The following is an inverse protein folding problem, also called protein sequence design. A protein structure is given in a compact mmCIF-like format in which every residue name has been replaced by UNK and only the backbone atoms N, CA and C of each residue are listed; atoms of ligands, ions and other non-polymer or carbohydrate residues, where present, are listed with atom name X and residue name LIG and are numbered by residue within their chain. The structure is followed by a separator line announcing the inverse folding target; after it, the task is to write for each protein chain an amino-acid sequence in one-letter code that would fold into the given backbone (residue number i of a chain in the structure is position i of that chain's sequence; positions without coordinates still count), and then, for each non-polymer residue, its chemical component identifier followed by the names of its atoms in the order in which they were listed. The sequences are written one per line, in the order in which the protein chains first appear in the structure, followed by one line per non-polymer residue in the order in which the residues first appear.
data_IF_239237698214
#
_entry.id   IF_239237698214
#
_cell.length_a   1.000
_cell.length_b   1.000
_cell.length_c   1.000
_cell.angle_alpha   90.00
_cell.angle_beta   90.00
_cell.angle_gamma   90.00
#
_symmetry.space_group_name_H-M   'P 1'
#
loop_
_entity.id
_entity.type
_entity.pdbx_description
1 polymer ?
#
# COMPACT_ATOMS: atom_id res chain seq x y z
N UNK A 1 58.44 10.59 -14.53
CA UNK A 1 59.73 11.06 -14.97
C UNK A 1 59.41 10.61 -16.26
N UNK A 2 58.15 11.88 -17.15
CA UNK A 2 58.43 13.03 -17.48
C UNK A 2 59.44 12.88 -19.22
N UNK A 3 58.42 13.61 -19.99
CA UNK A 3 58.90 14.40 -20.96
C UNK A 3 57.68 14.77 -21.66
N UNK A 4 56.88 15.98 -21.49
CA UNK A 4 56.85 17.36 -21.60
C UNK A 4 56.82 17.38 -23.15
N UNK A 5 54.96 17.79 -23.30
CA UNK A 5 54.76 19.22 -23.87
C UNK A 5 54.52 19.50 -25.64
N UNK A 6 54.16 19.87 -26.24
CA UNK A 6 53.08 21.48 -26.32
C UNK A 6 52.96 21.80 -27.72
N UNK A 7 51.31 22.01 -27.99
CA UNK A 7 51.21 22.57 -28.67
C UNK A 7 49.68 22.22 -29.37
N UNK A 8 48.46 22.82 -28.85
CA UNK A 8 48.15 24.23 -29.13
C UNK A 8 47.08 24.13 -30.17
N UNK A 9 46.20 24.81 -30.45
CA UNK A 9 44.42 25.44 -29.50
C UNK A 9 43.89 25.81 -31.05
N UNK A 10 43.15 26.08 -31.00
CA UNK A 10 41.77 26.83 -31.67
C UNK A 10 40.85 25.89 -32.73
N UNK A 11 39.21 25.97 -32.88
CA UNK A 11 38.22 27.53 -32.35
C UNK A 11 37.22 25.98 -32.57
N UNK A 12 36.04 26.42 -31.58
CA UNK A 12 35.01 26.91 -31.90
C UNK A 12 34.06 27.27 -32.73
N UNK A 13 32.76 27.48 -32.20
CA UNK A 13 31.25 28.35 -33.39
C UNK A 13 31.06 27.97 -34.49
N UNK A 14 29.93 26.95 -35.18
CA UNK A 14 29.41 27.84 -35.47
C UNK A 14 27.44 27.10 -35.51
N UNK A 15 26.46 28.12 -34.90
CA UNK A 15 25.18 28.14 -34.55
C UNK A 15 24.99 28.50 -35.97
N UNK A 16 24.05 28.03 -36.81
CA UNK A 16 22.48 28.51 -37.34
C UNK A 16 21.44 27.30 -38.09
N UNK A 17 20.37 27.45 -37.29
CA UNK A 17 19.37 28.18 -37.62
C UNK A 17 18.45 27.97 -38.82
N UNK A 18 17.50 27.19 -38.52
CA UNK A 18 16.74 26.97 -39.67
C UNK A 18 14.95 26.85 -39.73
N UNK A 19 14.11 28.20 -38.87
CA UNK A 19 13.26 27.85 -39.28
C UNK A 19 12.82 28.60 -40.44
N UNK A 20 12.13 28.06 -40.95
CA UNK A 20 11.32 28.73 -42.66
C UNK A 20 9.71 28.04 -43.09
N UNK A 21 9.09 28.51 -43.15
CA UNK A 21 7.07 28.95 -43.43
C UNK A 21 6.60 28.01 -44.44
N UNK A 22 5.43 27.61 -43.95
CA UNK A 22 4.79 27.62 -44.92
C UNK A 22 2.96 28.38 -44.64
N UNK A 23 2.89 29.34 -45.20
CA UNK A 23 1.52 29.88 -45.15
C UNK A 23 1.05 30.17 -46.42
N UNK A 24 0.08 29.77 -46.85
CA UNK A 24 -0.80 29.82 -48.16
C UNK A 24 -1.63 28.66 -48.23
N UNK A 25 -2.84 28.92 -48.20
CA UNK A 25 -3.82 29.82 -48.94
C UNK A 25 -5.52 29.95 -48.83
N UNK A 26 -5.81 30.73 -48.70
CA UNK A 26 -7.44 31.30 -48.36
C UNK A 26 -8.51 31.05 -49.99
N UNK A 27 -9.58 30.25 -49.82
CA UNK A 27 -10.76 30.70 -50.19
C UNK A 27 -11.97 31.05 -49.25
N UNK A 28 -12.41 31.94 -49.40
CA UNK A 28 -13.92 32.30 -49.46
C UNK A 28 -14.96 31.65 -50.11
N UNK A 29 -16.31 31.58 -49.77
CA UNK A 29 -17.63 32.45 -50.38
C UNK A 29 -18.39 31.84 -49.52
N UNK A 30 -18.99 32.92 -49.13
CA UNK A 30 -20.79 33.63 -48.29
C UNK A 30 -21.33 33.25 -47.66
N UNK A 31 -21.70 33.44 -46.47
CA UNK A 31 -23.21 34.15 -46.15
C UNK A 31 -24.05 32.97 -45.62
N UNK A 32 -24.69 33.28 -44.46
CA UNK A 32 -25.40 34.27 -43.89
C UNK A 32 -27.08 34.30 -43.72
N UNK A 33 -27.62 33.38 -42.58
CA UNK A 33 -29.04 34.06 -42.47
C UNK A 33 -29.19 33.53 -40.99
N UNK A 34 -29.19 34.95 -39.87
CA UNK A 34 -30.12 34.90 -38.68
C UNK A 34 -31.22 34.68 -39.14
N UNK A 35 -32.43 34.07 -38.37
CA UNK A 35 -33.61 34.96 -37.61
C UNK A 35 -34.40 33.49 -36.87
N UNK A 36 -34.73 33.88 -35.95
CA UNK A 36 -35.79 34.03 -35.11
C UNK A 36 -37.37 32.82 -35.03
N UNK A 37 -37.30 33.03 -33.61
CA UNK A 37 -38.77 32.53 -33.31
C UNK A 37 -39.53 31.21 -33.06
N UNK A 38 -39.26 30.43 -31.43
CA UNK A 38 -39.78 31.65 -30.51
C UNK A 38 -41.69 31.55 -30.58
N UNK A 39 -42.37 30.87 -29.61
CA UNK A 39 -43.68 30.63 -29.04
C UNK A 39 -44.50 29.90 -30.57
N UNK A 40 -46.02 29.17 -29.98
CA UNK A 40 -46.31 28.67 -28.77
C UNK A 40 -47.60 27.69 -29.19
N UNK A 41 -48.41 27.22 -28.36
CA UNK A 41 -49.96 26.65 -28.73
C UNK A 41 -49.89 25.57 -29.15
N UNK A 42 -50.37 24.46 -28.55
CA UNK A 42 -51.88 24.24 -28.15
C UNK A 42 -53.08 22.89 -28.92
N UNK A 43 -52.92 21.73 -28.45
CA UNK A 43 -53.80 21.16 -27.91
C UNK A 43 -54.67 20.26 -28.63
N UNK A 44 -55.32 19.22 -28.10
CA UNK A 44 -56.66 18.59 -28.88
C UNK A 44 -56.53 17.07 -29.36
N UNK A 45 -56.76 15.96 -28.63
CA UNK A 45 -57.33 14.93 -29.03
C UNK A 45 -57.77 14.24 -29.71
N UNK A 46 -58.24 12.91 -29.86
CA UNK A 46 -58.80 11.81 -29.38
C UNK A 46 -58.78 10.46 -30.40
N UNK A 47 -59.18 9.54 -29.86
CA UNK A 47 -59.62 8.19 -30.88
C UNK A 47 -58.89 7.17 -31.62
N UNK A 48 -58.88 6.07 -31.12
CA UNK A 48 -59.08 4.98 -31.16
C UNK A 48 -59.64 4.07 -32.39
N UNK A 49 -59.75 2.91 -32.45
CA UNK A 49 -60.15 1.47 -33.04
C UNK A 49 -59.58 0.76 -33.22
N UNK A 50 -59.47 -0.56 -32.59
CA UNK A 50 -59.25 -2.26 -33.08
C UNK A 50 -59.01 -2.90 -34.35
N UNK A 51 -58.22 -3.67 -34.40
CA UNK A 51 -58.68 -5.21 -34.15
C UNK A 51 -57.76 -6.17 -33.56
N UNK A 52 -58.06 -6.76 -32.97
CA UNK A 52 -58.53 -8.46 -32.59
C UNK A 52 -57.28 -9.44 -33.47
N UNK A 53 -57.30 -10.44 -32.78
CA UNK A 53 -57.39 -11.87 -33.28
C UNK A 53 -57.09 -12.38 -32.02
N UNK A 54 -57.87 -13.67 -31.77
CA UNK A 54 -58.02 -14.61 -30.81
C UNK A 54 -57.08 -15.88 -31.37
N UNK A 55 -56.90 -16.93 -30.26
CA UNK A 55 -57.18 -18.30 -30.65
C UNK A 55 -56.30 -18.98 -29.63
N UNK A 56 -57.27 -19.52 -28.55
CA UNK A 56 -57.15 -21.26 -28.11
C UNK A 56 -55.87 -21.71 -27.26
N UNK A 57 -55.77 -22.49 -26.30
CA UNK A 57 -56.33 -22.96 -25.02
C UNK A 57 -56.15 -24.51 -25.08
N UNK A 58 -55.54 -24.54 -23.79
CA UNK A 58 -55.70 -25.91 -23.15
C UNK A 58 -54.82 -26.18 -22.06
N UNK A 59 -54.44 -25.88 -20.71
CA UNK A 59 -54.94 -26.88 -19.64
C UNK A 59 -54.28 -28.01 -19.79
N UNK A 60 -53.40 -28.10 -18.29
CA UNK A 60 -53.16 -29.46 -17.80
C UNK A 60 -53.00 -29.10 -16.50
N UNK A 61 -53.89 -29.71 -15.42
CA UNK A 61 -54.02 -29.64 -13.78
C UNK A 61 -52.30 -30.20 -13.63
N UNK A 62 -52.18 -30.04 -12.25
CA UNK A 62 -52.17 -30.43 -11.01
C UNK A 62 -52.01 -30.27 -10.03
N UNK A 63 -52.58 -30.62 -9.15
CA UNK A 63 -52.91 -29.91 -7.57
C UNK A 63 -52.25 -30.87 -6.71
N UNK A 64 -51.33 -30.14 -5.44
CA UNK A 64 -51.55 -30.87 -4.45
C UNK A 64 -51.23 -30.16 -2.82
N UNK A 65 -52.22 -30.07 -2.38
CA UNK A 65 -52.59 -29.53 -0.91
C UNK A 65 -51.37 -29.21 -0.04
N UNK A 66 -51.58 -27.90 0.00
CA UNK A 66 -51.40 -26.97 1.82
C UNK A 66 -51.50 -27.79 2.87
N UNK A 67 -51.65 -27.65 3.82
CA UNK A 67 -52.21 -27.44 5.28
C UNK A 67 -51.69 -25.91 5.89
N UNK A 68 -52.45 -24.69 6.04
CA UNK A 68 -52.34 -23.54 6.76
C UNK A 68 -52.77 -24.04 8.24
N UNK A 69 -51.66 -23.36 9.20
CA UNK A 69 -52.83 -22.87 10.60
C UNK A 69 -52.03 -21.61 11.02
N UNK A 70 -52.75 -20.66 11.04
CA UNK A 70 -53.01 -19.21 11.67
C UNK A 70 -53.77 -20.02 12.84
N UNK A 71 -52.98 -19.12 14.25
CA UNK A 71 -53.52 -18.54 15.37
C UNK A 71 -53.30 -18.06 15.82
N UNK A 72 -53.40 -16.58 15.79
CA UNK A 72 -53.31 -15.66 17.03
C UNK A 72 -53.75 -16.20 18.35
N UNK A 73 -53.65 -15.60 19.53
CA UNK A 73 -54.64 -14.38 20.35
C UNK A 73 -53.72 -14.85 21.70
N UNK A 74 -53.25 -13.74 22.22
CA UNK A 74 -53.41 -12.84 23.36
C UNK A 74 -53.46 -13.14 24.66
N UNK A 75 -52.77 -13.56 25.71
CA UNK A 75 -52.74 -12.53 26.59
C UNK A 75 -52.06 -12.28 27.81
N UNK A 76 -51.59 -10.83 28.20
CA UNK A 76 -50.78 -10.47 28.66
C UNK A 76 -50.50 -11.13 30.47
N UNK A 77 -49.34 -10.65 31.37
CA UNK A 77 -49.25 -10.12 32.46
C UNK A 77 -48.17 -9.90 32.45
N UNK A 78 -47.84 -8.32 33.08
CA UNK A 78 -46.95 -7.72 33.70
C UNK A 78 -45.95 -8.00 34.39
N UNK A 79 -44.69 -7.06 34.07
CA UNK A 79 -44.07 -6.83 35.25
C UNK A 79 -43.44 -5.52 35.52
N UNK A 80 -43.41 -4.84 35.98
CA UNK A 80 -42.77 -3.53 35.87
C UNK A 80 -42.25 -3.17 37.40
N UNK A 81 -41.03 -2.59 37.44
CA UNK A 81 -40.21 -1.54 38.44
C UNK A 81 -39.26 -2.82 39.00
N UNK A 82 -38.06 -2.13 38.97
CA UNK A 82 -37.32 -0.97 40.33
C UNK A 82 -35.75 -0.98 39.43
N UNK A 83 -35.54 -0.03 39.49
CA UNK A 83 -34.35 1.21 38.86
C UNK A 83 -33.87 1.51 40.86
N UNK A 84 -32.65 0.85 41.10
CA UNK A 84 -31.45 1.93 41.91
C UNK A 84 -30.72 1.50 42.45
N UNK A 85 -29.47 2.04 42.95
CA UNK A 85 -28.69 2.72 42.25
C UNK A 85 -26.95 2.95 42.42
N UNK A 86 -26.11 3.60 42.27
CA UNK A 86 -25.06 4.16 41.99
C UNK A 86 -24.65 4.32 43.35
N UNK A 87 -23.34 3.71 44.16
CA UNK A 87 -22.73 4.45 45.35
C UNK A 87 -22.30 5.80 45.05
N UNK A 88 -22.78 6.59 45.92
CA UNK A 88 -21.87 7.91 46.20
C UNK A 88 -20.65 7.85 47.08
N UNK A 89 -19.85 8.30 46.73
CA UNK A 89 -18.37 8.23 47.83
C UNK A 89 -18.35 10.10 47.87
N UNK A 90 -18.44 10.76 49.11
CA UNK A 90 -18.65 11.69 49.66
C UNK A 90 -17.20 12.34 49.50
N UNK A 91 -17.17 13.83 49.34
CA UNK A 91 -16.15 14.92 49.50
C UNK A 91 -16.44 14.73 50.65
N UNK A 92 -15.08 15.58 51.85
CA UNK A 92 -15.12 16.89 52.66
C UNK A 92 -14.44 18.09 52.33
N UNK A 93 -15.35 18.64 52.22
CA UNK A 93 -15.14 20.27 52.27
C UNK A 93 -14.47 20.71 52.96
N UNK A 94 -12.88 21.56 53.16
CA UNK A 94 -12.38 22.86 53.65
C UNK A 94 -11.21 23.12 52.54
N UNK A 95 -11.56 24.86 51.76
CA UNK A 95 -11.48 25.82 52.99
C UNK A 95 -10.41 26.88 52.01
N UNK A 96 -10.86 28.09 51.70
CA UNK A 96 -10.80 28.99 51.51
C UNK A 96 -8.78 29.02 50.28
N UNK A 97 -8.59 30.52 50.02
CA UNK A 97 -8.96 31.59 49.43
C UNK A 97 -7.88 32.63 49.13
N UNK A 98 -8.01 33.64 48.00
CA UNK A 98 -7.14 34.50 47.55
C UNK A 98 -6.24 34.20 46.87
N UNK A 99 -5.67 34.70 45.63
CA UNK A 99 -5.74 36.11 45.54
C UNK A 99 -5.18 36.43 44.20
N UNK A 100 -5.38 37.15 43.04
CA UNK A 100 -4.90 37.91 42.07
C UNK A 100 -3.18 37.96 42.70
N UNK A 101 -1.48 37.99 42.14
CA UNK A 101 -1.02 39.07 41.97
C UNK A 101 0.05 38.78 40.79
N UNK A 102 0.53 39.57 39.77
CA UNK A 102 1.62 39.88 38.76
C UNK A 102 2.99 39.53 39.82
N UNK A 103 3.89 39.13 39.10
CA UNK A 103 5.78 39.95 39.13
C UNK A 103 6.07 38.50 38.16
N UNK A 104 6.20 39.22 36.93
CA UNK A 104 7.81 39.27 36.06
C UNK A 104 8.95 38.60 37.29
N UNK A 105 9.69 37.55 36.69
CA UNK A 105 10.57 37.41 36.61
C UNK A 105 11.54 36.85 35.11
N UNK A 106 12.18 37.73 34.49
CA UNK A 106 13.38 37.68 33.57
C UNK A 106 14.33 36.42 34.00
N UNK A 107 14.06 35.44 33.25
CA UNK A 107 15.87 34.47 33.55
C UNK A 107 16.50 34.34 31.89
N UNK A 108 17.73 35.05 31.63
CA UNK A 108 18.54 35.33 30.74
C UNK A 108 19.33 34.41 30.64
N UNK A 109 18.97 33.11 29.72
CA UNK A 109 19.87 32.16 28.94
C UNK A 109 20.91 32.26 28.23
N UNK A 110 22.05 33.02 29.10
CA UNK A 110 23.30 32.79 28.07
C UNK A 110 24.09 31.75 27.08
N UNK A 111 23.72 31.86 25.94
CA UNK A 111 25.19 31.35 25.40
C UNK A 111 26.44 31.20 25.31
N UNK A 112 27.14 30.80 25.60
CA UNK A 112 28.94 30.84 25.43
C UNK A 112 29.56 30.04 24.11
N UNK A 113 29.74 30.23 23.40
CA UNK A 113 30.57 30.20 22.14
C UNK A 113 31.68 29.21 22.39
N UNK A 114 32.27 28.71 21.84
CA UNK A 114 33.94 27.99 22.30
C UNK A 114 34.70 29.13 20.78
N UNK A 115 35.71 29.18 21.74
CA UNK A 115 36.82 30.05 21.15
C UNK A 115 37.99 28.96 20.40
N UNK A 116 38.91 29.37 19.52
CA UNK A 116 39.88 29.12 18.74
C UNK A 116 40.75 29.85 19.14
N UNK A 117 42.04 29.56 19.55
CA UNK A 117 43.17 30.28 18.70
C UNK A 117 44.53 29.72 19.21
N UNK A 118 45.48 29.58 18.23
CA UNK A 118 46.68 28.62 18.20
C UNK A 118 47.96 29.58 18.75
N UNK A 119 48.68 28.83 19.02
CA UNK A 119 50.41 29.44 19.03
C UNK A 119 51.21 28.45 19.25
N UNK A 120 51.71 27.65 18.21
CA UNK A 120 53.62 26.77 18.22
C UNK A 120 54.57 27.90 18.64
N UNK A 121 55.77 27.31 19.47
CA UNK A 121 56.66 26.37 18.26
C UNK A 121 57.46 25.40 18.94
N UNK A 122 57.89 24.34 18.10
CA UNK A 122 59.17 23.88 17.55
C UNK A 122 60.20 23.46 18.83
N UNK A 123 60.80 22.30 18.55
CA UNK A 123 61.98 21.71 18.89
C UNK A 123 61.94 19.74 17.87
N UNK A 124 63.27 19.71 17.68
CA UNK A 124 63.50 18.94 16.59
C UNK A 124 64.33 18.10 17.36
N UNK A 125 64.13 16.38 16.97
CA UNK A 125 64.24 15.22 18.15
C UNK A 125 64.36 14.15 17.02
N UNK A 126 65.47 13.62 16.59
CA UNK A 126 65.70 12.00 15.89
C UNK A 126 65.32 11.09 16.92
N UNK A 127 65.01 10.15 16.66
CA UNK A 127 64.94 8.74 17.91
C UNK A 127 63.78 7.48 17.38
N UNK A 128 64.90 6.88 16.18
CA UNK A 128 64.03 5.16 16.05
C UNK A 128 63.46 4.61 17.23
N UNK A 129 62.37 4.29 16.83
CA UNK A 129 61.83 2.64 17.59
C UNK A 129 60.84 2.02 17.05
N UNK A 130 60.75 0.81 16.71
CA UNK A 130 60.18 0.24 15.32
C UNK A 130 59.14 -0.58 15.57
N UNK A 131 58.26 -0.77 14.79
CA UNK A 131 56.93 -1.88 14.64
C UNK A 131 56.92 -2.90 15.30
N UNK A 132 55.98 -3.22 16.05
CA UNK A 132 55.62 -4.58 15.87
C UNK A 132 54.27 -4.09 16.98
N UNK A 133 53.02 -4.78 16.00
CA UNK A 133 52.68 -5.99 15.90
C UNK A 133 52.29 -6.40 17.19
N UNK A 134 50.81 -6.03 17.50
CA UNK A 134 50.19 -6.97 18.32
C UNK A 134 49.34 -7.90 18.09
N UNK A 135 50.22 -9.21 17.73
CA UNK A 135 50.07 -10.95 17.58
C UNK A 135 49.28 -11.23 18.79
N UNK A 136 47.97 -10.70 19.27
CA UNK A 136 47.35 -11.52 19.73
C UNK A 136 46.92 -12.95 19.68
N UNK A 137 48.27 -13.78 20.07
CA UNK A 137 48.63 -15.56 19.88
C UNK A 137 47.49 -15.96 21.00
N UNK A 138 46.25 -16.35 20.40
CA UNK A 138 45.11 -17.37 21.06
C UNK A 138 45.91 -18.71 21.22
N UNK A 139 46.37 -18.68 22.66
CA UNK A 139 46.75 -19.61 23.20
C UNK A 139 45.84 -21.07 23.32
N UNK A 140 45.64 -21.39 22.58
CA UNK A 140 44.64 -23.18 22.70
C UNK A 140 45.50 -23.93 23.36
N UNK A 141 44.69 -24.10 24.66
CA UNK A 141 45.64 -25.71 25.36
C UNK A 141 44.99 -26.79 24.56
N UNK A 142 46.26 -27.47 24.54
CA UNK A 142 46.05 -29.08 23.50
C UNK A 142 45.08 -29.77 24.10
N UNK A 143 44.23 -29.97 25.64
CA UNK A 143 43.57 -30.17 25.99
C UNK A 143 42.27 -30.11 25.89
N UNK A 144 41.47 -29.12 25.62
CA UNK A 144 40.91 -27.36 25.70
C UNK A 144 40.37 -27.39 23.84
N UNK A 145 41.59 -27.99 23.35
CA UNK A 145 40.86 -27.71 21.77
C UNK A 145 40.61 -29.32 21.58
N UNK A 146 40.57 -30.42 22.13
CA UNK A 146 40.06 -31.53 22.49
C UNK A 146 38.35 -31.72 22.73
N UNK A 147 38.22 -30.71 23.74
CA UNK A 147 37.22 -30.48 24.04
C UNK A 147 36.43 -29.31 23.42
N UNK A 148 36.69 -28.36 22.69
CA UNK A 148 35.95 -27.98 21.30
C UNK A 148 35.49 -28.26 20.20
N UNK A 149 36.60 -29.22 20.13
CA UNK A 149 36.62 -30.29 19.08
C UNK A 149 35.18 -31.30 18.83
N UNK A 150 35.17 -31.59 20.52
CA UNK A 150 34.19 -32.66 20.81
C UNK A 150 32.53 -31.93 20.69
N UNK A 151 32.58 -30.79 21.42
CA UNK A 151 31.47 -29.98 21.38
C UNK A 151 31.19 -29.23 19.69
N UNK A 152 31.64 -28.99 19.28
CA UNK A 152 31.76 -29.05 17.89
C UNK A 152 30.94 -30.39 17.02
N UNK A 153 32.01 -31.36 17.01
CA UNK A 153 31.16 -32.62 16.72
C UNK A 153 29.82 -32.71 16.99
N UNK A 154 29.61 -32.62 18.53
CA UNK A 154 28.00 -32.79 18.94
C UNK A 154 27.02 -31.53 18.55
N UNK A 155 27.47 -30.78 18.39
CA UNK A 155 26.17 -29.57 17.69
C UNK A 155 26.26 -29.83 16.03
N UNK A 156 27.55 -30.05 15.17
CA UNK A 156 27.30 -30.41 13.72
C UNK A 156 26.36 -31.82 13.69
N UNK A 157 26.32 -32.47 14.78
CA UNK A 157 25.91 -34.11 14.74
C UNK A 157 24.03 -33.67 15.10
N UNK A 158 23.87 -32.56 15.95
CA UNK A 158 23.07 -32.06 16.19
C UNK A 158 22.44 -31.38 15.08
N UNK A 159 22.72 -30.29 14.50
CA UNK A 159 22.19 -29.20 13.43
C UNK A 159 22.12 -30.43 12.31
N UNK A 160 22.87 -31.31 12.03
CA UNK A 160 22.73 -32.20 11.00
C UNK A 160 21.47 -33.30 11.44
N UNK A 161 21.45 -33.95 12.66
CA UNK A 161 20.49 -34.73 12.90
C UNK A 161 19.06 -34.11 13.03
N UNK A 162 18.60 -32.44 13.23
CA UNK A 162 17.84 -31.53 13.33
C UNK A 162 17.64 -31.18 11.79
N UNK A 163 18.32 -31.13 10.91
CA UNK A 163 18.17 -31.18 9.43
C UNK A 163 17.82 -32.41 8.77
N UNK A 164 18.19 -33.62 9.38
CA UNK A 164 17.69 -34.99 8.49
C UNK A 164 16.41 -35.25 9.49
N UNK A 165 15.78 -34.52 10.61
CA UNK A 165 15.05 -34.54 11.19
C UNK A 165 13.88 -34.03 10.71
N UNK A 166 13.84 -32.52 9.79
CA UNK A 166 13.75 -31.68 8.98
C UNK A 166 13.19 -32.43 7.68
N UNK A 167 14.24 -33.17 7.52
CA UNK A 167 14.06 -34.08 5.75
C UNK A 167 13.16 -34.98 5.82
N UNK A 168 13.06 -35.89 7.05
CA UNK A 168 12.66 -37.67 7.09
C UNK A 168 11.36 -37.16 7.99
N UNK A 169 10.97 -36.41 8.75
CA UNK A 169 9.57 -35.33 8.42
C UNK A 169 9.37 -34.73 7.46
N UNK A 170 9.51 -35.29 6.45
CA UNK A 170 8.80 -35.03 5.46
C UNK A 170 7.40 -34.35 6.21
N UNK A 171 7.39 -32.67 5.33
CA UNK A 171 6.18 -31.80 5.55
C UNK A 171 6.02 -32.30 3.68
N UNK A 172 5.64 -33.63 3.73
CA UNK A 172 4.97 -34.18 3.04
C UNK A 172 3.42 -33.30 2.50
N UNK A 173 3.28 -32.30 1.94
CA UNK A 173 2.20 -32.22 1.74
C UNK A 173 1.53 -33.17 1.62
N UNK A 174 0.94 -34.01 2.56
CA UNK A 174 -0.22 -34.95 3.03
C UNK A 174 -1.29 -33.76 2.12
N UNK A 175 -1.57 -34.21 1.31
CA UNK A 175 -3.01 -33.52 0.40
C UNK A 175 -2.95 -34.94 0.93
N UNK A 176 -3.97 -35.37 1.92
CA UNK A 176 -4.82 -36.13 1.65
C UNK A 176 -5.48 -36.82 0.65
N UNK A 177 -4.91 -38.02 -0.67
CA UNK A 177 -5.40 -38.35 -1.37
C UNK A 177 -6.67 -38.99 -0.69
N UNK A 178 -8.05 -38.31 -0.67
CA UNK A 178 -9.04 -38.57 -0.67
C UNK A 178 -9.43 -40.36 -1.20
N UNK A 179 -9.47 -41.21 -0.62
CA UNK A 179 -9.46 -42.61 -1.54
C UNK A 179 -11.03 -42.56 -2.27
N UNK A 180 -11.85 -41.45 -1.94
CA UNK A 180 -13.02 -41.14 -3.07
C UNK A 180 -12.46 -40.91 -4.29
N UNK A 181 -11.55 -40.10 -4.50
CA UNK A 181 -10.93 -38.98 -5.47
C UNK A 181 -11.35 -38.00 -5.47
N UNK A 182 -11.58 -37.30 -4.54
CA UNK A 182 -11.78 -36.18 -4.43
C UNK A 182 -10.60 -34.92 -4.56
N UNK A 183 -9.70 -35.03 -5.79
CA UNK A 183 -8.71 -34.15 -5.53
C UNK A 183 -9.64 -32.47 -5.13
N UNK A 184 -8.71 -31.79 -4.10
CA UNK A 184 -9.46 -30.53 -3.82
C UNK A 184 -9.50 -29.78 -4.71
N UNK A 185 -10.64 -29.19 -5.19
CA UNK A 185 -10.81 -28.35 -6.82
C UNK A 185 -9.30 -27.62 -6.75
N UNK A 186 -8.64 -27.72 -7.84
CA UNK A 186 -7.24 -26.72 -7.84
C UNK A 186 -8.08 -25.11 -7.49
N UNK A 187 -7.52 -24.61 -6.73
CA UNK A 187 -7.92 -23.27 -6.38
C UNK A 187 -8.16 -22.16 -7.44
N UNK A 188 -9.49 -22.16 -8.02
CA UNK A 188 -10.24 -21.57 -9.03
C UNK A 188 -9.29 -19.96 -9.38
N UNK A 189 -8.55 -20.24 -10.28
CA UNK A 189 -7.82 -18.86 -10.87
C UNK A 189 -9.10 -17.58 -10.42
N UNK A 190 -8.93 -16.71 -10.15
CA UNK A 190 -10.07 -15.83 -9.76
C UNK A 190 -9.40 -14.57 -11.47
N UNK A 191 -10.25 -14.70 -11.97
CA UNK A 191 -9.34 -13.22 -13.09
C UNK A 191 -9.72 -11.97 -12.10
N UNK A 192 -8.80 -10.92 -11.78
CA UNK A 192 -8.67 -9.52 -11.22
C UNK A 192 -8.39 -8.65 -11.91
N UNK A 193 -9.30 -7.43 -12.10
CA UNK A 193 -8.99 -6.48 -13.54
C UNK A 193 -8.31 -5.56 -12.39
N UNK A 194 -7.56 -5.12 -13.56
CA UNK A 194 -6.04 -4.11 -13.45
C UNK A 194 -6.74 -2.42 -14.23
N UNK A 195 -7.31 -2.21 -14.27
CA UNK A 195 -8.07 -1.45 -14.87
C UNK A 195 -7.87 0.55 -15.23
N UNK A 196 -7.74 1.04 -14.02
CA UNK A 196 -7.32 2.44 -13.93
C UNK A 196 -6.49 2.36 -12.91
N UNK A 197 -5.65 1.45 -12.31
CA UNK A 197 -5.00 1.08 -10.99
C UNK A 197 -3.53 1.51 -11.15
N UNK A 198 -2.74 1.46 -10.39
CA UNK A 198 -1.69 2.25 -10.09
C UNK A 198 -0.70 0.90 -10.68
N UNK A 199 0.24 1.05 -11.27
CA UNK A 199 1.08 -0.46 -11.57
C UNK A 199 2.58 0.32 -11.72
N UNK A 200 3.01 -0.63 -10.91
CA UNK A 200 4.38 -0.16 -10.66
C UNK A 200 5.24 -1.55 -11.38
N UNK A 201 6.61 -1.47 -12.10
CA UNK A 201 7.24 -2.15 -13.04
C UNK A 201 6.60 -2.06 -14.84
N UNK A 202 7.06 -2.83 -15.72
CA UNK A 202 6.26 -2.86 -17.05
C UNK A 202 4.92 -3.40 -17.25
N UNK A 203 4.27 -3.13 -17.68
CA UNK A 203 2.52 -3.31 -17.52
C UNK A 203 2.80 -4.49 -18.63
N UNK A 204 3.66 -4.90 -19.45
CA UNK A 204 3.59 -6.31 -20.67
C UNK A 204 4.34 -7.16 -19.72
N UNK A 205 4.86 -7.13 -18.53
CA UNK A 205 5.06 -8.22 -17.79
C UNK A 205 4.38 -9.39 -17.45
N UNK A 206 5.23 -10.48 -17.87
CA UNK A 206 4.04 -11.92 -17.84
C UNK A 206 3.51 -12.66 -16.89
N UNK A 207 4.03 -11.12 -15.62
CA UNK A 207 2.93 -11.51 -14.39
C UNK A 207 2.87 -10.63 -13.58
N UNK A 208 1.32 -10.72 -13.21
CA UNK A 208 0.68 -9.18 -12.28
C UNK A 208 0.62 -10.25 -11.24
N UNK A 209 1.03 -9.24 -10.12
CA UNK A 209 0.58 -9.49 -8.64
C UNK A 209 -0.05 -7.82 -8.28
N UNK A 210 -1.31 -8.13 -7.97
CA UNK A 210 -2.53 -7.48 -7.52
C UNK A 210 -2.04 -7.48 -6.11
N UNK A 211 -1.59 -5.89 -5.79
CA UNK A 211 -1.93 -6.74 -3.79
C UNK A 211 -3.57 -5.69 -3.39
N UNK A 212 -4.06 -6.12 -3.12
CA UNK A 212 -5.34 -5.25 -2.16
C UNK A 212 -4.77 -5.35 -0.23
N UNK A 213 -4.20 -3.95 -0.30
CA UNK A 213 -3.63 -3.40 1.05
C UNK A 213 -4.16 -2.10 1.41
N UNK A 214 -3.63 -1.61 2.70
CA UNK A 214 -4.20 -0.97 3.47
C UNK A 214 -2.56 -0.05 4.38
N UNK A 215 -2.69 1.10 4.62
CA UNK A 215 -1.29 1.98 4.83
C UNK A 215 -0.97 1.64 6.74
N UNK A 216 -2.28 1.68 7.25
CA UNK A 216 -2.66 1.65 8.72
C UNK A 216 -2.06 -0.19 8.99
N UNK A 217 -2.26 -1.23 8.01
CA UNK A 217 -1.94 -2.67 8.72
C UNK A 217 -0.77 -2.83 8.62
N UNK A 218 -0.26 -3.44 9.98
CA UNK A 218 1.41 -3.56 10.21
C UNK A 218 1.39 -4.95 9.14
N UNK A 219 0.62 -5.65 9.27
CA UNK A 219 1.16 -6.91 8.27
C UNK A 219 1.58 -6.14 6.55
N UNK A 220 0.83 -5.13 6.07
CA UNK A 220 1.16 -4.73 4.98
C UNK A 220 2.28 -3.92 4.87
N UNK A 221 2.86 -3.09 6.14
CA UNK A 221 3.71 -2.77 6.12
C UNK A 221 4.98 -3.81 6.20
N UNK A 222 4.59 -5.08 7.20
CA UNK A 222 6.00 -6.02 7.11
C UNK A 222 6.55 -6.92 5.52
N UNK A 223 5.07 -6.60 4.43
CA UNK A 223 4.99 -6.81 3.53
C UNK A 223 6.05 -5.99 2.53
N UNK A 224 5.70 -4.57 2.75
CA UNK A 224 6.20 -3.71 2.12
C UNK A 224 8.27 -3.91 2.51
N UNK A 225 7.95 -3.79 3.54
CA UNK A 225 9.25 -3.14 4.37
C UNK A 225 10.26 -4.83 4.20
N UNK A 226 9.83 -6.17 3.83
CA UNK A 226 10.57 -7.68 3.79
C UNK A 226 10.57 -8.38 2.80
N UNK A 227 9.01 -7.61 2.10
CA UNK A 227 9.51 -8.77 0.87
C UNK A 227 9.09 -8.37 -0.43
N UNK A 228 8.59 -6.91 -0.30
CA UNK A 228 8.61 -6.09 -1.56
C UNK A 228 9.99 -5.89 -2.14
N UNK A 229 10.61 -5.27 -1.31
CA UNK A 229 12.27 -4.99 -1.74
C UNK A 229 12.93 -6.53 -2.77
N UNK A 230 12.69 -7.43 -2.19
CA UNK A 230 13.36 -8.80 -2.64
C UNK A 230 12.41 -8.81 -4.45
N UNK A 231 11.48 -8.66 -4.03
CA UNK A 231 10.13 -8.74 -5.20
C UNK A 231 10.73 -7.82 -6.43
N UNK A 232 10.78 -6.90 -6.16
CA UNK A 232 11.05 -5.21 -6.73
C UNK A 232 12.32 -5.54 -6.93
N UNK A 233 13.74 -6.32 -6.54
CA UNK A 233 14.55 -6.57 -7.12
C UNK A 233 15.10 -7.67 -8.26
N UNK A 234 14.37 -8.29 -7.71
CA UNK A 234 14.64 -9.53 -8.92
C UNK A 234 14.02 -10.12 -9.62
N UNK A 235 12.37 -9.49 -9.59
CA UNK A 235 10.91 -9.62 -10.70
C UNK A 235 10.81 -8.31 -11.50
N UNK A 236 10.50 -7.46 -10.73
CA UNK A 236 9.98 -6.07 -11.00
C UNK A 236 10.91 -5.23 -12.02
N UNK A 237 11.92 -5.04 -11.41
CA UNK A 237 13.08 -4.23 -11.78
C UNK A 237 13.58 -5.42 -13.45
N UNK A 238 13.32 -6.41 -13.63
CA UNK A 238 13.84 -7.34 -14.29
C UNK A 238 12.61 -7.29 -15.70
N UNK A 239 11.75 -6.56 -15.38
CA UNK A 239 10.29 -6.80 -16.38
C UNK A 239 9.43 -7.88 -16.11
N UNK A 240 10.25 -9.05 -15.15
CA UNK A 240 9.25 -10.53 -15.28
C UNK A 240 8.05 -10.60 -14.81
N UNK A 241 8.14 -9.04 -13.84
CA UNK A 241 6.49 -8.61 -12.94
C UNK A 241 6.41 -7.72 -12.66
N UNK A 242 4.99 -7.20 -12.73
CA UNK A 242 4.75 -5.99 -12.72
C UNK A 242 3.34 -6.02 -11.30
N UNK A 243 3.55 -5.17 -10.15
CA UNK A 243 2.60 -5.25 -9.12
C UNK A 243 1.69 -3.71 -9.60
N UNK A 244 0.67 -4.41 -9.24
CA UNK A 244 -0.66 -3.47 -9.30
C UNK A 244 -1.33 -3.52 -7.47
N UNK A 245 -1.31 -2.32 -7.32
CA UNK A 245 -1.90 -1.87 -5.69
C UNK A 245 -3.16 -1.69 -5.51
N UNK A 246 -3.74 -2.13 -4.86
CA UNK A 246 -5.61 -1.93 -4.83
C UNK A 246 -5.76 -1.65 -3.55
N UNK A 247 -6.88 -0.42 -3.30
CA UNK A 247 -7.03 0.06 -2.07
C UNK A 247 -8.16 -1.22 -0.84
N UNK A 248 -7.51 -1.23 0.31
CA UNK A 248 -8.49 -2.04 0.96
C UNK A 248 -8.39 -2.03 2.28
N UNK A 249 -8.80 -0.74 2.56
CA UNK A 249 -8.70 0.35 3.78
C UNK A 249 -9.80 -0.29 5.01
N UNK A 250 -9.61 -0.94 5.94
CA UNK A 250 -9.94 -1.74 7.03
C UNK A 250 -10.69 -0.88 7.61
N UNK A 251 -12.24 -1.03 8.24
CA UNK A 251 -12.80 -0.07 8.85
C UNK A 251 -12.76 0.27 10.40
N UNK A 252 -11.70 -0.31 10.48
CA UNK A 252 -10.79 -0.28 12.12
C UNK A 252 -9.88 0.86 11.94
N UNK A 253 -9.28 0.91 10.90
CA UNK A 253 -8.31 1.97 10.61
C UNK A 253 -8.58 3.03 10.37
N UNK A 254 -8.95 4.11 10.89
CA UNK A 254 -9.19 5.32 10.87
C UNK A 254 -8.77 6.33 9.70
N UNK A 255 -7.34 6.27 9.61
CA UNK A 255 -6.29 7.03 8.63
C UNK A 255 -6.58 5.94 7.34
N UNK A 256 -6.46 4.82 7.19
CA UNK A 256 -6.48 3.73 6.14
C UNK A 256 -7.04 4.24 5.39
N UNK A 257 -7.94 5.32 4.98
CA UNK A 257 -9.17 5.46 3.75
C UNK A 257 -8.48 6.93 3.48
N UNK A 258 -8.01 7.68 4.15
CA UNK A 258 -7.86 9.04 3.95
C UNK A 258 -6.16 8.79 3.45
N UNK A 259 -5.41 7.75 3.26
CA UNK A 259 -4.35 7.34 3.00
C UNK A 259 -4.11 7.21 2.22
N UNK A 260 -4.83 6.04 1.49
CA UNK A 260 -5.43 5.69 0.25
C UNK A 260 -6.05 6.82 -0.99
N UNK A 261 -6.60 7.33 -0.65
CA UNK A 261 -6.95 8.76 -1.52
C UNK A 261 -5.95 9.60 -1.21
N UNK A 262 -5.01 9.93 -0.13
CA UNK A 262 -3.37 10.60 -0.56
C UNK A 262 -2.76 9.41 -2.04
N UNK A 263 -2.75 8.32 -1.52
CA UNK A 263 -1.58 7.90 -3.39
C UNK A 263 -2.73 8.11 -3.63
N UNK A 264 -4.09 7.82 -4.35
CA UNK A 264 -4.58 8.10 -5.83
C UNK A 264 -4.30 9.31 -5.73
N UNK A 265 -4.65 10.95 -4.68
CA UNK A 265 -4.62 12.19 -5.20
C UNK A 265 -2.50 12.57 -5.75
N UNK A 266 -1.92 11.43 -5.57
CA UNK A 266 -0.84 11.70 -6.20
C UNK A 266 -0.48 11.20 -7.23
N UNK A 267 -1.82 9.99 -7.59
CA UNK A 267 -1.57 9.77 -9.10
C UNK A 267 -1.75 10.42 -9.91
N UNK A 268 -2.77 11.51 -9.66
CA UNK A 268 -2.90 12.21 -10.63
C UNK A 268 -2.00 13.08 -11.21
N UNK A 269 -0.87 13.36 -10.27
CA UNK A 269 0.42 13.88 -10.70
C UNK A 269 1.24 13.12 -11.53
N UNK A 270 1.00 11.94 -11.51
CA UNK A 270 2.41 10.44 -11.74
C UNK A 270 2.89 10.58 -10.66
N UNK A 271 3.04 10.10 -9.41
CA UNK A 271 3.50 9.94 -8.32
C UNK A 271 3.19 9.14 -7.38
N UNK A 272 2.24 8.36 -7.71
CA UNK A 272 1.30 7.59 -6.97
C UNK A 272 2.12 5.98 -6.30
N UNK A 273 3.06 5.70 -6.46
CA UNK A 273 4.18 4.86 -5.95
C UNK A 273 5.00 5.92 -4.93
N UNK A 274 5.38 6.45 -5.68
CA UNK A 274 5.84 8.12 -4.22
C UNK A 274 5.14 8.58 -2.99
N UNK A 275 4.09 8.44 -3.28
CA UNK A 275 3.24 8.80 -1.88
C UNK A 275 2.66 7.12 -1.42
N UNK A 276 2.88 6.21 -2.06
CA UNK A 276 2.71 5.01 -1.68
C UNK A 276 4.08 4.25 -0.42
N UNK A 277 4.99 4.86 -1.29
CA UNK A 277 6.36 4.35 -0.54
C UNK A 277 6.78 5.25 0.66
N UNK A 278 6.24 6.68 0.76
CA UNK A 278 6.29 7.83 1.81
C UNK A 278 5.30 7.23 2.60
N UNK A 279 4.22 6.50 2.43
CA UNK A 279 2.65 6.58 3.53
C UNK A 279 3.46 4.71 4.22
N UNK A 280 4.39 3.87 4.18
CA UNK A 280 4.52 3.06 4.77
C UNK A 280 5.79 3.28 5.23
N UNK A 281 6.73 4.00 4.72
CA UNK A 281 8.00 4.68 5.48
C UNK A 281 7.88 5.67 6.75
N UNK A 282 6.97 6.19 6.64
CA UNK A 282 7.24 7.72 7.63
C UNK A 282 5.61 7.07 8.69
N UNK A 283 4.67 6.20 8.19
CA UNK A 283 3.36 6.03 8.60
C UNK A 283 2.41 6.94 8.85
N UNK A 284 0.96 6.78 8.91
CA UNK A 284 0.49 7.19 8.49
C UNK A 284 -1.03 8.23 9.56
N UNK A 285 -0.21 7.90 11.23
CA UNK A 285 -0.57 8.38 12.36
C UNK A 285 -0.63 9.78 12.32
N UNK A 286 0.01 10.58 11.54
CA UNK A 286 -0.41 12.28 11.47
C UNK A 286 -1.63 12.42 10.67
N UNK A 287 -2.30 11.32 10.16
CA UNK A 287 -3.35 11.37 9.06
C UNK A 287 -2.93 12.93 7.62
N UNK A 288 -4.20 13.41 7.11
CA UNK A 288 -4.41 14.55 6.48
C UNK A 288 -3.51 15.38 6.54
N UNK A 289 -3.00 16.21 7.72
CA UNK A 289 -2.08 16.88 7.97
C UNK A 289 -0.68 16.33 7.42
N UNK A 290 0.13 15.06 7.69
CA UNK A 290 1.33 14.75 7.90
C UNK A 290 1.05 14.12 5.91
N UNK A 291 -0.18 13.63 5.31
CA UNK A 291 -0.06 13.52 3.90
C UNK A 291 0.22 14.54 2.94
N UNK A 292 -0.51 15.80 3.62
CA UNK A 292 0.11 17.24 2.65
C UNK A 292 1.55 17.77 2.74
N UNK A 293 2.10 17.27 3.94
CA UNK A 293 3.40 17.32 4.38
C UNK A 293 4.15 16.69 3.30
N UNK A 294 3.80 15.32 3.27
CA UNK A 294 4.19 14.41 2.50
C UNK A 294 4.74 15.23 1.07
N UNK A 295 3.23 15.30 0.83
CA UNK A 295 3.24 15.78 -0.98
C UNK A 295 4.23 17.07 -1.12
N UNK A 296 4.26 17.61 -0.10
CA UNK A 296 4.70 19.15 0.08
C UNK A 296 6.19 18.66 -0.36
N UNK A 297 6.60 17.70 0.61
CA UNK A 297 8.10 17.44 0.59
C UNK A 297 8.65 16.60 -0.75
N UNK A 298 7.72 15.91 -1.35
CA UNK A 298 8.29 15.53 -2.75
C UNK A 298 7.89 16.21 -4.03
N UNK A 299 7.82 17.76 -3.79
CA UNK A 299 7.44 18.36 -4.85
C UNK A 299 5.90 18.25 -5.78
N UNK A 300 5.13 17.71 -5.00
CA UNK A 300 3.85 17.65 -6.06
C UNK A 300 3.35 19.27 -5.70
N UNK A 301 2.48 19.69 -6.61
CA UNK A 301 1.13 20.82 -7.20
C UNK A 301 0.67 20.52 -5.25
N UNK A 302 0.74 21.39 -4.42
CA UNK A 302 0.66 21.51 -3.23
C UNK A 302 -1.17 22.07 -3.60
N UNK A 303 -1.26 22.90 -4.32
CA UNK A 303 -3.08 23.51 -4.32
C UNK A 303 -3.75 22.46 -4.66
N UNK A 304 -3.37 21.61 -6.24
CA UNK A 304 -4.17 20.86 -6.56
C UNK A 304 -4.34 19.24 -5.71
N UNK A 305 -3.42 18.65 -5.41
CA UNK A 305 -3.15 18.01 -4.10
C UNK A 305 -3.95 18.52 -3.04
N UNK A 306 -3.90 18.86 -2.23
CA UNK A 306 -5.04 19.83 -1.15
C UNK A 306 -6.37 19.83 -1.50
N UNK A 307 -6.28 19.74 -2.91
CA UNK A 307 -8.34 19.73 -3.79
C UNK A 307 -8.80 18.74 -3.72
N UNK A 308 -8.14 17.72 -4.02
CA UNK A 308 -7.97 16.38 -4.16
C UNK A 308 -8.47 15.96 -3.01
N UNK A 309 -7.18 15.93 -2.22
CA UNK A 309 -8.00 14.84 -0.95
C UNK A 309 -8.63 15.76 0.14
N UNK A 310 -8.70 17.03 0.58
CA UNK A 310 -9.99 17.41 0.90
C UNK A 310 -11.25 17.20 0.44
N UNK A 311 -11.66 17.42 -0.47
CA UNK A 311 -12.75 17.20 -1.38
C UNK A 311 -13.21 15.86 -1.10
N UNK A 312 -12.38 14.36 -1.17
CA UNK A 312 -12.73 13.21 -1.38
C UNK A 312 -12.73 12.80 -2.39
N UNK A 313 -12.07 13.56 -3.51
CA UNK A 313 -12.72 13.30 -4.99
C UNK A 313 -12.17 11.87 -5.65
N UNK A 314 -10.85 11.21 -4.70
CA UNK A 314 -11.12 9.46 -4.67
C UNK A 314 -11.63 8.36 -3.93
N UNK A 315 -12.51 9.33 -3.52
CA UNK A 315 -13.60 8.20 -2.09
C UNK A 315 -14.11 6.86 -2.96
N UNK A 316 -14.62 7.59 -4.43
CA UNK A 316 -15.34 6.49 -4.74
C UNK A 316 -13.80 5.19 -5.78
N UNK A 317 -13.10 6.03 -5.75
CA UNK A 317 -12.49 5.05 -6.28
C UNK A 317 -11.95 3.64 -5.22
N UNK A 318 -11.38 4.56 -4.54
CA UNK A 318 -10.85 3.89 -2.91
C UNK A 318 -12.06 2.91 -2.75
N UNK A 319 -13.21 2.84 -3.03
CA UNK A 319 -14.29 2.26 -2.00
C UNK A 319 -14.93 1.18 -3.31
N UNK A 320 -14.33 1.45 -4.75
CA UNK A 320 -14.20 0.33 -5.85
C UNK A 320 -13.26 -0.67 -6.08
N UNK A 321 -12.29 -0.25 -5.58
CA UNK A 321 -11.22 -1.09 -5.14
C UNK A 321 -11.13 -2.46 -3.83
N UNK A 322 -11.72 -1.19 -2.70
CA UNK A 322 -12.29 -2.36 -1.68
C UNK A 322 -13.44 -3.54 -1.79
N UNK A 323 -14.54 -2.96 -2.78
CA UNK A 323 -15.43 -3.63 -3.05
C UNK A 323 -14.96 -4.98 -4.29
N UNK A 324 -14.29 -4.75 -5.18
CA UNK A 324 -13.78 -5.87 -5.93
C UNK A 324 -13.07 -6.51 -5.45
N UNK A 325 -12.17 -6.46 -4.28
CA UNK A 325 -11.14 -7.09 -3.43
C UNK A 325 -12.66 -8.15 -2.89
N UNK A 326 -13.37 -7.54 -2.08
CA UNK A 326 -14.64 -8.09 -1.18
C UNK A 326 -15.05 -9.30 -2.35
N UNK A 327 -15.61 -8.58 -3.63
CA UNK A 327 -16.28 -9.94 -4.54
C UNK A 327 -14.89 -11.12 -4.75
N UNK A 328 -13.74 -10.79 -5.53
CA UNK A 328 -12.73 -11.84 -5.04
C UNK A 328 -12.32 -12.57 -4.04
N UNK A 329 -12.78 -12.54 -3.10
CA UNK A 329 -12.86 -13.16 -1.51
C UNK A 329 -11.58 -12.79 -0.58
N UNK A 330 -10.82 -11.11 -1.29
CA UNK A 330 -10.47 -10.60 -0.21
C UNK A 330 -11.10 -11.02 1.69
N UNK A 331 -10.09 -11.54 2.25
CA UNK A 331 -11.08 -11.47 3.67
C UNK A 331 -10.37 -10.38 4.85
N UNK A 332 -9.19 -9.61 4.16
CA UNK A 332 -7.71 -9.26 5.27
C UNK A 332 -6.83 -8.98 5.27
N UNK A 333 -5.80 -8.04 5.25
CA UNK A 333 -4.71 -7.48 4.31
C UNK A 333 -3.45 -7.88 4.97
N UNK A 334 -2.49 -8.08 4.40
CA UNK A 334 -2.84 -7.78 2.35
C UNK A 334 -2.83 -8.73 1.92
N UNK A 335 -3.85 -8.76 0.48
CA UNK A 335 -3.93 -9.95 -0.02
C UNK A 335 -3.14 -10.01 -1.47
N UNK A 336 -2.97 -10.77 -2.13
CA UNK A 336 -2.38 -11.12 -2.99
C UNK A 336 -3.14 -11.71 -4.08
N UNK A 337 -2.90 -11.32 -5.80
CA UNK A 337 -3.25 -12.24 -6.60
C UNK A 337 -2.13 -12.57 -7.36
N UNK A 338 -1.42 -13.47 -7.78
CA UNK A 338 -0.37 -13.98 -8.89
C UNK A 338 -0.76 -14.29 -9.89
N UNK A 339 -1.48 -14.07 -11.01
CA UNK A 339 -1.85 -14.22 -12.08
C UNK A 339 -3.37 -14.98 -11.69
N UNK A 340 -4.09 -14.49 -10.76
CA UNK A 340 -5.23 -14.85 -10.07
C UNK A 340 -5.11 -16.01 -8.51
N UNK A 341 -4.19 -16.09 -8.79
CA UNK A 341 -4.07 -17.23 -7.63
C UNK A 341 -3.48 -16.26 -6.38
N UNK A 342 -4.88 -16.88 -5.43
CA UNK A 342 -4.28 -15.72 -3.96
C UNK A 342 -3.52 -16.47 -2.85
N UNK A 343 -2.64 -15.44 -2.34
CA UNK A 343 -1.96 -15.60 -1.31
C UNK A 343 -2.05 -14.92 -0.44
N UNK A 344 -2.62 -15.32 0.67
CA UNK A 344 -3.43 -14.39 1.90
C UNK A 344 -2.04 -13.92 2.41
N UNK A 345 -1.99 -12.92 3.16
CA UNK A 345 -1.51 -12.09 3.97
C UNK A 345 0.09 -12.08 3.87
N UNK A 346 0.93 -11.00 4.40
CA UNK A 346 2.55 -10.87 4.16
C UNK A 346 3.16 -12.36 4.46
N UNK A 347 3.02 -13.56 3.39
CA UNK A 347 4.17 -14.36 3.93
C UNK A 347 5.98 -14.42 3.14
N UNK A 348 6.53 -15.36 3.75
CA UNK A 348 7.66 -14.42 3.74
C UNK A 348 7.87 -14.60 2.43
N UNK A 349 9.26 -14.02 1.67
CA UNK A 349 9.61 -14.07 -0.31
C UNK A 349 9.82 -15.31 -0.89
N UNK A 350 10.20 -16.97 0.28
CA UNK A 350 10.36 -18.03 -0.57
C UNK A 350 8.54 -18.42 -0.87
N UNK A 351 7.92 -17.80 -0.52
CA UNK A 351 6.41 -18.17 -0.77
C UNK A 351 6.25 -17.49 -2.36
N UNK A 352 6.25 -16.06 -1.83
CA UNK A 352 6.38 -14.91 -3.67
C UNK A 352 7.02 -15.71 -4.57
N UNK A 353 8.39 -15.95 -4.28
CA UNK A 353 9.27 -16.43 -5.38
C UNK A 353 9.06 -17.75 -5.83
N UNK A 354 8.06 -18.70 -4.93
CA UNK A 354 7.75 -20.40 -5.86
C UNK A 354 6.94 -19.79 -6.26
N UNK A 355 5.87 -18.77 -6.25
CA UNK A 355 4.72 -18.64 -6.91
C UNK A 355 4.68 -17.78 -8.30
N UNK A 356 5.57 -16.82 -8.28
CA UNK A 356 6.02 -15.94 -9.23
C UNK A 356 6.51 -17.18 -10.37
N UNK A 357 7.95 -17.70 -9.69
CA UNK A 357 8.22 -18.64 -10.61
C UNK A 357 7.57 -20.23 -11.23
N UNK A 358 6.11 -20.12 -10.54
CA UNK A 358 5.88 -21.44 -11.34
C UNK A 358 4.70 -20.40 -12.43
N UNK A 359 4.48 -19.22 -12.91
CA UNK A 359 3.52 -18.50 -13.66
C UNK A 359 4.39 -18.05 -14.69
N UNK A 360 6.01 -18.01 -14.63
CA UNK A 360 7.24 -17.84 -15.68
C UNK A 360 7.56 -18.74 -16.64
N UNK A 361 7.02 -20.16 -15.93
CA UNK A 361 7.61 -21.31 -16.74
C UNK A 361 6.45 -22.26 -18.19
#
# INVERSE_FOLDING_TARGET
MNDEKREEDILEEEEEDSSDDIIEEVTQDSSGDENNNSEDVGSVAEDAVKSEDTITGSSFDDTISQPSIDRDLDTSQNNTISHSPLPKTEEPSQGNSFGSQNSSLNNEVKREEPKVSQNAPMEEGMGTGAHTGSDDHISINKEDFWKYVKIIAVIAVLILGYNYFIVDKGVENNVVEDPAGNVPPAVAKVEVSIDDDAVKGDKNAPVTIVEFSDYECPFCTRFYTQTLTQIDEQYIKTGKVNLVYRDYPLGFHQQAQKAAEAAECAGEQERYFDMHDKLFEEGVAGGVASFKQFAGQMGLDQGKFDECLDSGAMAEEVQKDFADGSKYGVQGTPAFFINGKLISGAQPFPAFQQAIEAELN
#
